data_IF_124435744407
#
_entry.id   IF_124435744407
#
_cell.length_a   1.000
_cell.length_b   1.000
_cell.length_c   1.000
_cell.angle_alpha   90.00
_cell.angle_beta   90.00
_cell.angle_gamma   90.00
#
_symmetry.space_group_name_H-M   'P 1'
#
loop_
_entity.id
_entity.type
_entity.pdbx_description
1 polymer ?
#
# COMPACT_ATOMS: atom_id res chain seq x y z
N UNK A 1 -19.74 -20.35 1.87
CA UNK A 1 -19.01 -21.70 2.14
C UNK A 1 -17.98 -21.37 1.09
N UNK A 2 -18.43 -22.41 -0.51
CA UNK A 2 -17.54 -22.75 -1.24
C UNK A 2 -16.92 -21.32 -2.06
N UNK A 3 -18.26 -20.84 -2.07
CA UNK A 3 -17.79 -19.85 -2.55
C UNK A 3 -17.26 -18.47 -2.36
N UNK A 4 -17.17 -18.48 -0.93
CA UNK A 4 -16.21 -17.56 -0.05
C UNK A 4 -14.98 -17.94 0.71
N UNK A 5 -14.73 -18.91 0.66
CA UNK A 5 -13.67 -20.07 0.35
C UNK A 5 -13.13 -19.21 -0.77
N UNK A 6 -13.42 -19.64 -2.00
CA UNK A 6 -12.94 -18.75 -3.64
C UNK A 6 -12.69 -17.43 -3.50
N UNK A 7 -13.86 -16.70 -2.79
CA UNK A 7 -13.73 -15.17 -2.83
C UNK A 7 -12.09 -14.80 -1.78
N UNK A 8 -12.24 -15.22 -0.79
CA UNK A 8 -11.11 -15.24 0.15
C UNK A 8 -9.46 -15.59 -0.32
N UNK A 9 -9.57 -17.03 -1.30
CA UNK A 9 -8.42 -17.42 -1.68
C UNK A 9 -7.71 -15.96 -2.96
N UNK A 10 -8.77 -15.65 -3.61
CA UNK A 10 -8.13 -14.21 -4.72
C UNK A 10 -8.11 -13.26 -4.08
N UNK A 11 -8.98 -12.70 -3.20
CA UNK A 11 -8.21 -11.82 -2.24
C UNK A 11 -7.00 -11.70 -1.81
N UNK A 12 -6.97 -12.62 -0.97
CA UNK A 12 -5.22 -12.96 -0.94
C UNK A 12 -4.56 -12.79 -1.57
N UNK A 13 -4.72 -13.74 -3.14
CA UNK A 13 -3.49 -13.87 -3.97
C UNK A 13 -3.59 -12.38 -4.43
N UNK A 14 -4.61 -10.95 -4.43
CA UNK A 14 -4.61 -9.99 -4.59
C UNK A 14 -3.90 -9.21 -3.83
N UNK A 15 -3.88 -9.26 -3.11
CA UNK A 15 -3.34 -8.33 -1.99
C UNK A 15 -1.83 -8.88 -1.28
N UNK A 16 -1.14 -10.34 -1.49
CA UNK A 16 -0.22 -10.55 -1.88
C UNK A 16 0.99 -9.91 -3.26
N UNK A 17 0.37 -9.29 -3.98
CA UNK A 17 0.25 -9.21 -5.10
C UNK A 17 0.87 -10.34 -6.55
N UNK A 18 1.61 -9.67 -7.31
CA UNK A 18 2.59 -10.85 -8.29
C UNK A 18 1.79 -11.71 -8.59
N UNK A 19 0.34 -10.77 -9.16
CA UNK A 19 -0.72 -11.81 -10.14
C UNK A 19 -0.80 -11.76 -11.69
N UNK A 20 -1.00 -10.55 -12.10
CA UNK A 20 -0.83 -9.47 -13.25
C UNK A 20 0.17 -8.91 -13.72
N UNK A 21 1.35 -8.00 -12.99
CA UNK A 21 2.23 -7.11 -12.55
C UNK A 21 3.18 -7.81 -11.43
N UNK A 22 4.50 -7.15 -11.67
CA UNK A 22 5.27 -7.12 -10.35
C UNK A 22 4.88 -6.12 -9.45
N UNK A 23 5.29 -7.13 -8.25
CA UNK A 23 5.10 -6.85 -6.67
C UNK A 23 5.95 -5.65 -6.13
N UNK A 24 5.46 -5.65 -4.70
CA UNK A 24 6.18 -4.46 -3.99
C UNK A 24 7.48 -5.13 -3.82
N UNK A 25 7.98 -6.34 -3.78
CA UNK A 25 9.34 -6.53 -3.66
C UNK A 25 10.28 -6.17 -4.83
N UNK A 26 9.70 -6.89 -5.86
CA UNK A 26 10.29 -5.97 -6.93
C UNK A 26 10.69 -5.26 -7.42
N UNK A 27 9.50 -3.78 -7.04
CA UNK A 27 9.40 -2.62 -7.04
C UNK A 27 10.65 -1.95 -6.03
N UNK A 28 11.08 -2.43 -4.85
CA UNK A 28 11.88 -1.84 -3.76
C UNK A 28 13.22 -2.55 -3.90
N UNK A 29 13.37 -3.45 -4.94
CA UNK A 29 14.96 -4.77 -4.71
C UNK A 29 15.90 -3.98 -6.13
N UNK A 30 17.23 -3.68 -4.58
CA UNK A 30 18.46 -2.88 -5.13
C UNK A 30 18.09 -1.27 -5.40
N UNK A 31 17.11 -0.83 -4.70
CA UNK A 31 16.48 0.70 -5.37
C UNK A 31 17.66 1.70 -5.25
N UNK A 32 18.32 2.22 -5.56
CA UNK A 32 19.34 3.24 -5.69
C UNK A 32 19.45 4.22 -4.55
N UNK A 33 20.15 4.80 -3.24
CA UNK A 33 19.84 5.59 -1.97
C UNK A 33 19.68 6.99 -2.99
N UNK A 34 20.47 6.89 -4.08
CA UNK A 34 20.73 8.49 -4.71
C UNK A 34 19.66 8.56 -5.59
N UNK A 35 18.43 7.77 -5.80
CA UNK A 35 17.13 7.77 -6.75
C UNK A 35 15.92 8.04 -5.64
N UNK A 36 16.08 7.95 -4.54
CA UNK A 36 14.72 7.88 -3.74
C UNK A 36 13.75 9.02 -3.52
N UNK A 37 14.63 10.17 -3.81
CA UNK A 37 14.21 11.33 -3.43
C UNK A 37 13.92 12.62 -5.15
N UNK A 38 14.49 11.60 -6.21
CA UNK A 38 14.53 12.35 -7.51
C UNK A 38 13.11 12.52 -7.69
N UNK A 39 12.58 13.43 -8.63
CA UNK A 39 11.64 13.42 -9.55
C UNK A 39 11.76 13.58 -10.81
N UNK A 40 11.87 12.24 -11.76
CA UNK A 40 12.00 12.31 -13.19
C UNK A 40 11.40 13.90 -13.90
N UNK A 41 11.63 14.23 -14.89
CA UNK A 41 11.19 15.33 -15.58
C UNK A 41 9.29 14.97 -15.79
N UNK A 42 8.44 15.97 -15.41
CA UNK A 42 7.14 15.71 -15.59
C UNK A 42 6.19 14.71 -14.41
N UNK A 43 7.13 14.17 -13.73
CA UNK A 43 6.68 13.71 -12.57
C UNK A 43 6.36 14.59 -11.52
N UNK A 44 5.34 14.18 -10.87
CA UNK A 44 4.47 15.35 -9.37
C UNK A 44 5.26 14.55 -8.24
N UNK A 45 5.90 13.16 -8.44
CA UNK A 45 6.33 12.71 -7.22
C UNK A 45 7.74 11.53 -7.82
N UNK A 46 8.50 11.84 -6.28
CA UNK A 46 9.48 11.14 -6.02
C UNK A 46 9.28 9.36 -5.27
N UNK A 47 10.19 8.81 -6.00
CA UNK A 47 9.52 7.08 -5.45
C UNK A 47 9.49 6.82 -3.71
N UNK A 48 10.19 7.85 -3.17
CA UNK A 48 10.08 7.74 -1.61
C UNK A 48 8.86 8.57 -1.59
N UNK A 49 8.21 9.45 -2.00
CA UNK A 49 6.87 10.11 -1.66
C UNK A 49 5.81 8.65 -2.03
N UNK A 50 5.97 8.22 -3.27
CA UNK A 50 5.04 6.98 -3.68
C UNK A 50 5.00 6.06 -2.59
N UNK A 51 6.60 5.57 -2.09
CA UNK A 51 6.70 4.21 -0.88
C UNK A 51 5.56 4.96 0.24
N UNK A 52 5.99 6.59 0.43
CA UNK A 52 5.24 6.77 1.80
C UNK A 52 3.80 6.80 1.44
N UNK A 53 3.27 7.32 0.51
CA UNK A 53 1.95 7.59 0.56
C UNK A 53 1.38 6.16 0.10
N UNK A 54 1.67 5.25 -0.48
CA UNK A 54 1.36 3.71 -0.26
C UNK A 54 1.09 3.25 1.45
N UNK A 55 2.28 3.44 1.97
CA UNK A 55 2.43 3.28 3.54
C UNK A 55 1.15 3.69 4.56
N UNK A 56 1.18 4.96 4.14
CA UNK A 56 0.20 5.43 4.88
C UNK A 56 -1.60 5.31 4.43
N UNK A 57 -1.33 4.89 2.91
CA UNK A 57 -2.91 4.79 2.71
C UNK A 57 -3.26 3.56 3.30
N UNK A 58 -2.19 2.63 3.27
CA UNK A 58 -2.66 0.88 3.67
C UNK A 58 -2.76 0.87 5.32
N UNK A 59 -1.81 1.73 5.98
CA UNK A 59 -1.84 1.60 7.14
C UNK A 59 -3.33 2.18 7.73
N UNK A 60 -3.38 3.45 7.22
CA UNK A 60 -5.00 4.24 7.48
C UNK A 60 -6.10 2.66 6.83
N UNK A 61 -5.87 2.67 5.96
CA UNK A 61 -7.16 1.39 5.90
C UNK A 61 -7.26 0.12 6.75
N UNK A 62 -6.05 -0.15 7.07
CA UNK A 62 -5.68 -0.87 7.80
C UNK A 62 -6.32 -1.02 9.34
N UNK A 63 -5.83 0.63 10.53
CA UNK A 63 -6.64 0.94 10.80
C UNK A 63 -8.20 0.91 11.21
N UNK A 64 -8.28 1.78 10.05
CA UNK A 64 -10.03 1.84 10.11
C UNK A 64 -11.01 0.48 10.54
N UNK A 65 -10.11 -0.74 9.95
CA UNK A 65 -10.87 -1.62 10.18
C UNK A 65 -10.61 -2.36 11.13
N UNK A 66 -9.80 -2.33 11.91
CA UNK A 66 -9.89 -3.09 13.51
C UNK A 66 -9.64 -2.16 14.80
N UNK A 67 -9.69 -0.73 14.24
CA UNK A 67 -9.73 0.09 15.60
C UNK A 67 -10.88 1.36 15.47
N UNK A 68 -11.98 1.18 15.85
CA UNK A 68 -13.13 1.94 15.97
C UNK A 68 -13.05 3.13 16.02
N UNK A 69 -12.29 3.43 17.00
CA UNK A 69 -11.89 4.99 17.15
C UNK A 69 -10.73 5.41 16.51
N UNK A 70 -10.61 4.93 15.03
CA UNK A 70 -9.24 5.78 14.60
C UNK A 70 -9.76 6.77 13.64
N UNK A 71 -9.20 7.68 13.68
CA UNK A 71 -9.03 9.19 12.81
C UNK A 71 -8.26 9.31 11.57
N UNK A 72 -8.75 9.01 10.23
CA UNK A 72 -7.99 9.56 8.98
C UNK A 72 -7.14 10.13 9.39
N UNK A 73 -6.02 10.83 8.47
CA UNK A 73 -5.51 11.66 7.76
C UNK A 73 -6.26 12.64 7.42
N UNK A 74 -6.04 13.75 7.72
CA UNK A 74 -6.97 14.77 6.30
C UNK A 74 -6.50 14.41 4.97
N UNK A 75 -7.34 14.31 4.34
CA UNK A 75 -7.17 14.14 2.54
C UNK A 75 -7.37 15.64 1.89
N UNK A 76 -6.09 15.77 0.91
CA UNK A 76 -5.27 14.58 0.34
C UNK A 76 -3.78 14.97 1.24
N UNK A 77 -3.56 16.34 2.13
CA UNK A 77 -2.45 16.22 2.83
C UNK A 77 -1.53 15.22 3.69
N UNK A 78 -2.62 14.59 4.27
CA UNK A 78 -2.06 13.48 5.16
C UNK A 78 -1.45 12.53 4.77
N UNK A 79 -1.56 12.23 3.59
CA UNK A 79 -1.23 11.21 2.80
C UNK A 79 -0.10 11.01 2.38
N UNK A 80 0.58 12.13 1.92
CA UNK A 80 2.19 12.39 1.80
C UNK A 80 3.14 13.18 2.75
N UNK A 81 4.17 12.69 2.55
CA UNK A 81 5.35 12.99 3.01
C UNK A 81 5.34 14.87 2.68
N UNK A 82 6.26 15.13 3.47
CA UNK A 82 6.16 17.16 3.33
C UNK A 82 7.29 17.23 2.55
N UNK A 83 8.65 16.26 2.59
CA UNK A 83 9.51 15.91 1.92
C UNK A 83 9.85 15.08 0.59
N UNK A 84 10.34 15.23 -0.59
CA UNK A 84 10.24 14.52 -1.65
C UNK A 84 11.42 13.27 -1.53
N UNK A 85 12.43 13.58 -0.27
CA UNK A 85 13.33 12.58 -0.18
C UNK A 85 13.01 11.64 1.37
N UNK A 86 13.44 10.96 1.22
CA UNK A 86 13.54 10.40 2.69
C UNK A 86 15.04 11.11 3.66
N UNK A 87 14.49 11.70 4.57
CA UNK A 87 15.50 12.24 5.45
C UNK A 87 16.73 11.77 5.98
N UNK A 88 16.93 10.08 5.39
CA UNK A 88 17.94 9.09 5.87
C UNK A 88 17.40 7.72 5.25
N UNK A 89 18.64 7.09 5.07
CA UNK A 89 18.34 5.47 4.53
C UNK A 89 17.71 4.73 5.73
N UNK A 90 17.59 4.81 6.48
CA UNK A 90 16.73 4.60 8.01
C UNK A 90 15.18 4.57 7.64
N UNK A 91 15.19 5.85 7.37
CA UNK A 91 13.95 5.85 7.08
C UNK A 91 13.24 5.43 5.62
N UNK A 92 13.98 5.41 4.84
CA UNK A 92 13.29 4.43 3.70
C UNK A 92 13.27 2.96 4.08
N UNK A 93 14.01 2.11 4.87
CA UNK A 93 13.69 0.66 5.47
C UNK A 93 12.53 0.73 6.41
N UNK A 94 12.82 1.43 6.87
CA UNK A 94 11.43 1.73 8.37
C UNK A 94 10.05 1.66 7.71
N UNK A 95 9.80 2.54 6.50
CA UNK A 95 8.88 2.56 5.51
C UNK A 95 8.28 1.62 4.49
N UNK A 96 9.56 0.77 4.67
CA UNK A 96 9.11 -0.42 3.52
C UNK A 96 8.99 -1.55 4.89
N UNK A 97 9.97 -1.11 5.81
CA UNK A 97 9.41 -2.58 7.24
C UNK A 97 7.88 -2.75 7.54
N UNK A 98 7.35 -0.87 7.70
CA UNK A 98 5.83 -0.90 8.08
C UNK A 98 5.15 -1.26 7.02
N UNK A 99 5.15 -0.88 5.41
CA UNK A 99 4.45 -1.45 4.52
C UNK A 99 4.13 -3.00 4.59
N UNK A 100 5.38 -3.62 4.85
CA UNK A 100 5.47 -4.79 5.06
C UNK A 100 4.17 -5.27 5.83
N UNK A 101 4.39 -5.13 7.15
CA UNK A 101 3.89 -5.26 8.16
C UNK A 101 2.39 -5.17 8.15
N UNK A 102 1.74 -3.82 8.03
CA UNK A 102 0.84 -3.83 7.66
C UNK A 102 0.04 -4.42 6.41
N UNK A 103 0.64 -5.00 5.47
CA UNK A 103 0.26 -6.00 4.49
C UNK A 103 -0.20 -7.66 4.65
N UNK A 104 1.28 -7.66 5.87
CA UNK A 104 0.83 -9.10 6.58
C UNK A 104 -0.15 -8.88 7.53
N UNK A 105 -0.38 -8.04 7.96
CA UNK A 105 -1.53 -7.90 9.36
C UNK A 105 -2.90 -7.69 8.59
N UNK A 106 -3.22 -7.78 7.38
CA UNK A 106 -4.54 -7.31 6.30
C UNK A 106 -4.64 -8.70 5.94
N UNK A 107 -3.37 -9.22 5.17
CA UNK A 107 -3.68 -10.65 4.58
C UNK A 107 -3.53 -11.74 5.90
N UNK A 108 -3.17 -11.58 6.71
CA UNK A 108 -3.62 -12.41 7.92
C UNK A 108 -4.77 -12.12 9.09
N UNK A 109 -5.65 -11.02 8.76
CA UNK A 109 -7.27 -10.60 8.85
C UNK A 109 -7.86 -11.40 8.16
N UNK A 110 -7.79 -11.35 6.23
CA UNK A 110 -8.33 -11.85 5.68
C UNK A 110 -8.37 -13.22 5.22
N UNK A 111 -7.00 -13.91 5.53
CA UNK A 111 -7.26 -15.23 5.98
C UNK A 111 -7.56 -15.86 6.53
N UNK A 112 -7.83 -15.11 8.31
CA UNK A 112 -8.67 -16.01 9.25
C UNK A 112 -10.53 -16.03 8.86
N UNK A 113 -10.47 -17.55 8.75
CA UNK A 113 -11.96 -17.84 8.18
C UNK A 113 -12.98 -17.51 9.88
N UNK A 114 -12.65 -16.96 10.85
CA UNK A 114 -13.88 -16.51 11.44
C UNK A 114 -13.76 -15.16 11.29
N UNK A 115 -13.30 -14.61 10.26
CA UNK A 115 -13.09 -12.99 10.32
C UNK A 115 -14.72 -12.55 8.99
N UNK A 116 -15.98 -12.44 9.42
CA UNK A 116 -17.13 -11.91 8.54
C UNK A 116 -16.26 -10.54 7.48
N UNK A 117 -16.09 -11.64 6.08
CA UNK A 117 -15.11 -10.11 5.39
C UNK A 117 -16.40 -9.22 5.02
N UNK A 118 -18.17 -9.48 5.38
CA UNK A 118 -19.31 -8.97 4.98
C UNK A 118 -19.59 -7.81 5.93
N UNK A 119 -19.14 -8.03 7.02
CA UNK A 119 -19.50 -7.15 8.38
C UNK A 119 -19.17 -5.61 8.04
N UNK A 120 -20.47 -4.78 8.21
CA UNK A 120 -19.86 -3.59 8.01
C UNK A 120 -19.54 -3.01 9.20
N UNK A 121 -18.00 -2.24 9.28
CA UNK A 121 -17.50 -1.73 10.07
C UNK A 121 -18.49 -0.32 10.98
N UNK A 122 -18.07 -0.16 12.11
CA UNK A 122 -19.32 0.77 13.14
C UNK A 122 -19.03 1.68 12.71
N UNK A 123 -17.94 2.42 12.08
CA UNK A 123 -17.43 3.47 12.40
C UNK A 123 -17.36 4.12 10.93
N UNK A 124 -18.01 3.33 9.64
CA UNK A 124 -17.88 3.88 8.49
C UNK A 124 -19.42 4.30 8.56
N UNK A 125 -19.57 4.59 6.98
CA UNK A 125 -20.60 5.02 6.44
C UNK A 125 -21.52 3.03 5.85
N UNK A 126 -21.06 2.07 5.98
CA UNK A 126 -21.41 0.77 4.88
C UNK A 126 -20.47 -0.04 4.74
N UNK A 127 -18.66 0.58 4.66
CA UNK A 127 -17.68 0.44 3.98
C UNK A 127 -17.92 -1.50 4.86
N UNK A 128 -17.14 -2.42 4.15
CA UNK A 128 -17.04 -3.35 5.09
C UNK A 128 -15.69 -3.71 4.47
N UNK A 129 -15.03 -5.31 5.59
CA UNK A 129 -13.69 -5.27 5.15
C UNK A 129 -13.53 -5.79 3.96
N UNK A 130 -14.31 -6.33 3.18
CA UNK A 130 -14.15 -7.09 1.77
C UNK A 130 -13.90 -5.77 1.29
N UNK A 131 -14.45 -4.42 1.07
CA UNK A 131 -14.32 -3.65 0.60
C UNK A 131 -12.85 -3.13 0.58
N UNK A 132 -12.72 -3.21 2.06
CA UNK A 132 -11.31 -2.20 2.40
C UNK A 132 -10.13 -2.95 1.50
N UNK A 133 -10.26 -4.09 2.08
CA UNK A 133 -9.11 -5.26 1.19
C UNK A 133 -9.02 -5.12 -0.10
N UNK A 134 -10.00 -4.99 -0.98
CA UNK A 134 -9.99 -4.65 -1.76
C UNK A 134 -9.64 -3.21 -2.58
N UNK A 135 -9.55 -2.12 -2.37
CA UNK A 135 -9.24 -0.96 -1.87
C UNK A 135 -7.88 -0.61 -1.78
N UNK A 136 -7.30 -2.02 -0.77
CA UNK A 136 -5.46 -1.79 -0.74
C UNK A 136 -5.12 -2.39 -1.55
N UNK A 137 -6.03 -3.55 -2.46
CA UNK A 137 -5.32 -4.30 -3.52
C UNK A 137 -5.02 -3.43 -4.70
N UNK A 138 -6.07 -2.76 -4.96
CA UNK A 138 -6.78 -1.35 -5.90
C UNK A 138 -5.31 -0.04 -5.96
N UNK A 139 -5.43 0.24 -4.88
CA UNK A 139 -4.64 1.45 -4.34
C UNK A 139 -3.22 0.85 -4.83
N UNK A 140 -3.26 0.42 -4.24
CA UNK A 140 -0.95 -0.61 -4.15
C UNK A 140 -1.20 -1.30 -5.80
N UNK A 141 -1.60 -1.73 -6.57
CA UNK A 141 -1.55 -1.72 -7.99
C UNK A 141 -1.61 -0.56 -8.79
N UNK A 142 -2.25 0.40 -8.44
CA UNK A 142 -1.82 1.59 -9.13
C UNK A 142 -0.57 2.10 -8.96
N UNK A 143 -0.44 2.47 -7.66
CA UNK A 143 1.02 3.13 -7.06
C UNK A 143 2.24 2.69 -7.77
N UNK A 144 2.18 0.91 -7.45
CA UNK A 144 3.51 -0.11 -8.15
C UNK A 144 3.45 0.47 -9.25
N UNK A 145 2.49 0.92 -10.30
CA UNK A 145 2.67 1.11 -11.75
C UNK A 145 3.16 2.82 -12.08
N UNK A 146 3.24 3.38 -10.85
CA UNK A 146 3.71 4.28 -11.40
C UNK A 146 5.31 4.43 -10.33
N UNK A 147 5.51 3.38 -9.09
CA UNK A 147 6.65 3.36 -8.91
C UNK A 147 7.64 3.26 -9.97
N UNK A 148 7.32 2.02 -10.76
CA UNK A 148 7.85 1.16 -11.73
C UNK A 148 8.30 2.15 -12.92
N UNK A 149 7.48 2.92 -13.51
CA UNK A 149 7.73 4.10 -14.60
C UNK A 149 8.97 4.71 -13.57
N UNK A 150 8.44 5.35 -12.55
CA UNK A 150 9.82 6.47 -12.05
C UNK A 150 11.03 5.58 -11.93
N UNK A 151 10.85 4.44 -11.65
CA UNK A 151 12.34 3.90 -11.81
C UNK A 151 12.57 3.52 -12.51
N UNK A 152 12.11 3.52 -14.08
CA UNK A 152 12.79 2.85 -15.29
C UNK A 152 13.15 4.48 -15.69
N UNK A 153 12.32 5.93 -15.76
CA UNK A 153 13.01 6.72 -16.09
C UNK A 153 14.10 7.27 -15.48
N UNK A 154 14.01 7.32 -14.33
CA UNK A 154 15.56 7.93 -13.35
C UNK A 154 16.44 7.22 -13.58
N UNK A 155 16.60 5.52 -14.16
CA UNK A 155 17.65 4.69 -14.13
C UNK A 155 18.12 5.10 -15.77
N UNK A 156 17.17 4.83 -16.52
CA UNK A 156 17.37 5.53 -17.93
C UNK A 156 18.23 7.24 -18.23
N UNK A 157 18.24 7.98 -17.63
CA UNK A 157 18.83 9.15 -16.92
C UNK A 157 20.47 8.92 -16.54
N UNK A 158 20.95 7.81 -16.09
CA UNK A 158 22.05 7.57 -15.65
C UNK A 158 23.17 7.62 -16.40
#
# INVERSE_FOLDING_TARGET
MKNEKSLRKHLLALLQGAQAHADFEAAIKDFPPSLRGKRPNGSPHSPWEILEHMRLAQWDILEFIRNPHHQSPEFPDGYWPAAAAPPNDKAWDKSVSAFRADQAALVALVANESTDLFVKLPQGDGQTILREALLVADHNAYHLGQFFLLRRSLEATQ
#
